data_IF_206684591371
#
_entry.id   IF_206684591371
#
_cell.length_a   1.000
_cell.length_b   1.000
_cell.length_c   1.000
_cell.angle_alpha   90.00
_cell.angle_beta   90.00
_cell.angle_gamma   90.00
#
_symmetry.space_group_name_H-M   'P 1'
#
loop_
_entity.id
_entity.type
_entity.pdbx_description
1 polymer ?
#
# COMPACT_ATOMS: atom_id res chain seq x y z
N UNK A 1 -7.57 8.10 -12.65
CA UNK A 1 -8.78 8.76 -12.28
C UNK A 1 -10.11 8.11 -12.01
N UNK A 2 -10.83 8.10 -13.51
CA UNK A 2 -11.99 7.39 -13.50
C UNK A 2 -12.27 5.73 -13.33
N UNK A 3 -11.16 5.27 -13.82
CA UNK A 3 -11.24 3.85 -13.77
C UNK A 3 -10.99 3.62 -12.39
N UNK A 4 -9.82 4.10 -11.83
CA UNK A 4 -9.72 4.03 -10.10
C UNK A 4 -11.15 3.45 -9.69
N UNK A 5 -12.27 4.67 -9.67
CA UNK A 5 -13.20 4.64 -9.37
C UNK A 5 -14.41 3.94 -9.43
N UNK A 6 -14.47 3.28 -11.18
CA UNK A 6 -15.48 2.09 -11.51
C UNK A 6 -15.16 0.99 -10.88
N UNK A 7 -13.52 0.82 -10.44
CA UNK A 7 -12.93 -0.42 -10.00
C UNK A 7 -13.43 -1.09 -8.62
N UNK A 8 -13.04 0.10 -8.09
CA UNK A 8 -13.14 0.84 -7.08
C UNK A 8 -14.79 0.10 -6.06
N UNK A 9 -16.09 1.15 -7.41
CA UNK A 9 -17.26 0.98 -6.57
C UNK A 9 -17.35 -0.52 -7.29
N UNK A 10 -17.10 -1.01 -7.97
CA UNK A 10 -17.06 -2.60 -8.59
C UNK A 10 -16.80 -3.26 -7.62
N UNK A 11 -15.23 -3.58 -6.74
CA UNK A 11 -15.16 -4.25 -5.91
C UNK A 11 -16.01 -4.17 -4.98
N UNK A 12 -16.88 -2.76 -4.74
CA UNK A 12 -17.56 -2.48 -3.28
C UNK A 12 -18.51 -3.21 -3.46
N UNK A 13 -19.70 -3.02 -4.66
CA UNK A 13 -20.69 -3.64 -5.09
C UNK A 13 -20.09 -4.98 -5.12
N UNK A 14 -19.49 -5.70 -5.38
CA UNK A 14 -19.78 -7.25 -5.40
C UNK A 14 -18.97 -7.57 -4.67
N UNK A 15 -18.77 -6.90 -3.03
CA UNK A 15 -18.01 -7.73 -1.81
C UNK A 15 -16.75 -8.12 -1.93
N UNK A 16 -16.25 -7.63 -3.44
CA UNK A 16 -14.72 -8.48 -4.15
C UNK A 16 -13.47 -7.87 -3.57
N UNK A 17 -13.92 -7.75 -2.18
CA UNK A 17 -11.88 -7.17 -1.32
C UNK A 17 -11.44 -8.60 -0.82
N UNK A 18 -10.24 -8.80 -1.02
CA UNK A 18 -9.63 -9.88 -0.47
C UNK A 18 -9.53 -9.70 1.22
N UNK A 19 -9.52 -8.54 1.42
CA UNK A 19 -9.20 -8.35 2.85
C UNK A 19 -10.39 -7.61 3.86
N UNK A 20 -10.72 -7.37 5.17
CA UNK A 20 -11.67 -6.45 5.75
C UNK A 20 -10.88 -5.06 6.19
N UNK A 21 -11.95 -4.27 6.25
CA UNK A 21 -11.23 -3.01 6.31
C UNK A 21 -10.96 -3.17 8.14
N UNK A 22 -10.00 -2.29 8.54
CA UNK A 22 -9.84 -1.84 9.23
C UNK A 22 -9.17 -0.45 9.60
N UNK A 23 -9.63 0.90 10.11
CA UNK A 23 -9.37 2.13 10.33
C UNK A 23 -7.89 2.07 11.11
N UNK A 24 -7.84 1.29 12.23
CA UNK A 24 -6.51 2.03 13.03
C UNK A 24 -5.55 0.97 11.78
N UNK A 25 -5.51 0.11 11.00
CA UNK A 25 -4.34 0.38 9.87
C UNK A 25 -4.54 1.39 8.97
N UNK A 26 -5.71 1.66 8.76
CA UNK A 26 -5.56 2.61 7.35
C UNK A 26 -5.20 4.09 8.00
N UNK A 27 -5.12 4.52 9.91
CA UNK A 27 -4.33 5.45 9.98
C UNK A 27 -3.27 5.56 10.23
N UNK A 28 -2.28 3.95 10.83
CA UNK A 28 -1.11 4.23 10.35
C UNK A 28 0.16 3.93 9.45
N UNK A 29 -1.19 3.54 8.26
CA UNK A 29 -0.72 3.41 7.14
C UNK A 29 -0.66 5.03 6.56
N UNK A 30 -1.56 5.33 6.96
CA UNK A 30 -1.64 7.12 6.29
C UNK A 30 -0.26 7.50 7.48
N UNK A 31 0.02 7.78 8.69
CA UNK A 31 1.35 7.99 9.38
C UNK A 31 2.59 7.63 8.55
N UNK A 32 2.59 6.32 8.03
CA UNK A 32 3.80 5.82 7.64
C UNK A 32 3.50 6.77 6.33
N UNK A 33 2.73 7.40 5.12
CA UNK A 33 2.79 7.91 4.05
C UNK A 33 3.23 9.37 4.19
N UNK A 34 3.26 10.27 5.81
CA UNK A 34 3.21 11.42 6.07
C UNK A 34 4.43 11.37 6.55
N UNK A 35 4.84 10.55 7.14
CA UNK A 35 6.13 10.59 8.35
C UNK A 35 7.32 9.35 7.69
N UNK A 36 6.80 8.49 7.11
CA UNK A 36 7.66 7.51 7.05
C UNK A 36 8.56 7.47 5.23
N UNK A 37 9.81 7.21 5.27
CA UNK A 37 10.87 7.43 3.75
C UNK A 37 10.52 5.97 3.05
N UNK A 38 10.22 5.87 1.89
CA UNK A 38 9.93 5.04 0.96
C UNK A 38 10.99 4.58 0.70
N UNK A 39 11.82 3.43 0.80
CA UNK A 39 13.42 3.04 0.81
C UNK A 39 13.44 2.07 -0.67
N UNK A 40 13.03 1.31 -0.88
CA UNK A 40 12.38 0.38 -2.09
C UNK A 40 11.01 -0.18 -2.74
N UNK A 41 10.96 -0.18 -3.53
CA UNK A 41 9.84 -0.78 -4.47
C UNK A 41 10.11 -1.93 -5.44
N UNK A 42 10.13 -3.05 -4.96
CA UNK A 42 9.66 -4.34 -5.71
C UNK A 42 8.70 -4.93 -6.87
N UNK A 43 8.22 -5.43 -7.32
CA UNK A 43 7.23 -5.68 -8.02
C UNK A 43 5.97 -6.00 -7.67
N UNK A 44 6.01 -6.41 -6.05
CA UNK A 44 4.71 -6.78 -5.56
C UNK A 44 4.56 -5.94 -3.61
N UNK A 45 5.82 -5.26 -3.70
CA UNK A 45 5.64 -4.93 -2.08
C UNK A 45 6.48 -3.22 -2.54
N UNK A 46 6.04 -2.47 -1.41
CA UNK A 46 6.46 -1.10 -1.18
C UNK A 46 7.36 -1.42 0.51
N UNK A 47 8.44 -0.84 0.64
CA UNK A 47 9.18 -0.81 2.04
C UNK A 47 9.26 0.69 2.62
N UNK A 48 8.61 0.67 3.35
CA UNK A 48 9.18 2.21 4.02
C UNK A 48 9.74 1.61 5.37
N UNK A 49 10.53 3.37 5.91
CA UNK A 49 11.16 2.96 6.72
C UNK A 49 10.76 4.35 8.09
N UNK A 50 10.84 3.98 9.17
CA UNK A 50 9.80 4.90 10.06
C UNK A 50 10.30 4.49 11.73
N UNK A 51 11.02 5.50 11.81
CA UNK A 51 12.08 5.68 13.05
C UNK A 51 13.26 4.12 13.16
N UNK A 52 13.31 3.34 13.69
CA UNK A 52 13.48 2.33 13.65
C UNK A 52 13.12 0.89 13.34
N UNK A 53 11.55 1.16 12.34
CA UNK A 53 11.22 -0.04 12.02
C UNK A 53 11.24 0.23 10.31
N UNK A 54 11.37 -0.76 9.69
CA UNK A 54 10.89 -1.27 8.55
C UNK A 54 9.30 -1.86 8.52
N UNK A 55 8.70 -1.51 7.50
CA UNK A 55 7.08 -2.17 7.44
C UNK A 55 7.07 -2.04 5.52
N UNK A 56 6.80 -3.56 5.29
CA UNK A 56 7.25 -3.57 3.95
C UNK A 56 5.39 -3.85 3.74
N UNK A 57 4.82 -3.22 2.50
CA UNK A 57 3.27 -3.17 2.19
C UNK A 57 2.86 -3.99 0.55
N UNK A 58 2.21 -4.65 0.49
CA UNK A 58 1.71 -4.88 -0.87
C UNK A 58 1.22 -4.32 -1.77
N UNK A 59 1.79 -4.13 -2.96
CA UNK A 59 1.15 -3.24 -3.90
C UNK A 59 0.87 -3.85 -5.29
N UNK A 60 0.28 -5.41 -5.13
CA UNK A 60 0.15 -5.78 -6.20
C UNK A 60 -1.60 -6.11 -6.19
N UNK A 61 -1.81 -6.33 -7.17
CA UNK A 61 -3.28 -6.81 -6.88
C UNK A 61 -4.50 -5.37 -6.65
N UNK A 62 -3.73 -4.37 -7.86
CA UNK A 62 -4.37 -3.06 -7.87
C UNK A 62 -6.01 -2.94 -6.99
N UNK A 63 -6.25 -2.15 -6.49
CA UNK A 63 -7.40 -2.34 -5.44
C UNK A 63 -8.24 -3.09 -5.19
N UNK A 64 -7.84 -4.83 -5.17
CA UNK A 64 -8.46 -5.76 -4.77
C UNK A 64 -7.49 -6.32 -3.29
N UNK A 65 -6.13 -6.57 -3.76
CA UNK A 65 -5.18 -6.63 -2.16
C UNK A 65 -4.78 -5.75 -1.40
N UNK A 66 -4.86 -4.59 -2.34
CA UNK A 66 -3.59 -3.35 -2.60
C UNK A 66 -3.62 -2.75 -1.01
N UNK A 67 -2.06 -2.14 -0.45
CA UNK A 67 -2.38 -1.27 0.86
C UNK A 67 -2.01 -2.46 1.91
N UNK A 68 -2.03 -3.38 2.05
CA UNK A 68 -2.22 -4.20 2.84
C UNK A 68 -0.55 -4.34 3.76
N UNK A 69 -0.10 -4.75 5.23
CA UNK A 69 0.81 -5.02 5.36
C UNK A 69 1.67 -6.43 5.46
N UNK A 70 2.23 -6.39 4.46
CA UNK A 70 2.94 -7.90 4.63
C UNK A 70 3.91 -8.13 5.33
N UNK A 71 5.63 -6.91 5.67
CA UNK A 71 6.42 -7.86 7.00
C UNK A 71 6.30 -6.26 7.85
N UNK A 72 7.05 -6.59 8.70
CA UNK A 72 7.44 -5.79 9.88
C UNK A 72 8.38 -6.19 10.76
N UNK A 73 9.82 -5.16 10.37
CA UNK A 73 11.05 -5.59 11.03
C UNK A 73 11.51 -7.15 10.31
N UNK A 74 11.13 -7.12 8.82
CA UNK A 74 11.52 -8.91 8.72
C UNK A 74 10.79 -9.78 9.02
N UNK A 75 9.60 -9.61 10.29
CA UNK A 75 8.82 -10.48 10.51
C UNK A 75 7.31 -10.78 9.69
N UNK A 76 7.63 -11.96 8.62
CA UNK A 76 6.54 -12.40 7.61
C UNK A 76 5.25 -12.61 9.19
N UNK A 77 4.02 -11.73 8.24
CA UNK A 77 2.87 -11.61 8.94
C UNK A 77 2.02 -13.02 8.43
N UNK A 78 1.57 -14.09 8.97
CA UNK A 78 0.42 -15.18 8.45
C UNK A 78 -0.37 -14.61 7.52
N UNK A 79 -0.25 -15.18 6.23
CA UNK A 79 -0.83 -14.85 5.20
C UNK A 79 -2.37 -14.05 5.26
N UNK A 80 -3.22 -14.31 6.03
CA UNK A 80 -4.29 -14.30 6.37
C UNK A 80 -4.65 -13.08 7.38
N UNK A 81 -3.69 -12.31 8.00
CA UNK A 81 -4.58 -11.38 8.97
C UNK A 81 -3.44 -9.94 8.47
N UNK A 82 -3.74 -9.53 7.04
CA UNK A 82 -3.91 -8.61 6.76
C UNK A 82 -4.93 -7.67 6.58
N UNK A 83 -5.67 -6.46 6.72
CA UNK A 83 -6.23 -5.68 6.93
C UNK A 83 -6.54 -4.51 5.22
N UNK A 84 -7.38 -3.86 4.83
CA UNK A 84 -7.24 -3.17 4.09
C UNK A 84 -7.51 -1.46 4.24
N UNK A 85 -6.74 -0.73 4.14
CA UNK A 85 -6.68 0.61 4.20
C UNK A 85 -8.09 1.26 3.67
N UNK A 86 -8.29 2.39 3.48
CA UNK A 86 -9.61 3.41 2.73
C UNK A 86 -9.15 3.35 1.45
N UNK A 87 -9.74 3.62 0.58
CA UNK A 87 -9.78 3.47 -0.96
C UNK A 87 -8.38 4.96 -1.18
N UNK A 88 -9.10 5.99 -0.48
CA UNK A 88 -8.19 7.24 -0.42
C UNK A 88 -6.56 6.82 -0.18
N UNK A 89 -6.71 6.35 0.75
CA UNK A 89 -5.04 5.99 1.33
C UNK A 89 -4.59 4.93 0.68
N UNK A 90 -4.85 4.23 -0.25
CA UNK A 90 -4.80 3.54 -1.21
C UNK A 90 -3.87 4.16 -2.35
N UNK A 91 -4.80 5.05 -2.55
CA UNK A 91 -4.58 6.02 -3.96
C UNK A 91 -3.66 6.95 -3.43
N UNK A 92 -2.98 7.82 -2.11
CA UNK A 92 -1.82 8.16 -1.66
C UNK A 92 -0.90 7.33 -1.92
N UNK A 93 -0.47 5.88 -1.32
CA UNK A 93 0.19 4.78 -1.33
C UNK A 93 0.89 4.66 -3.13
N UNK A 94 -0.23 4.49 -3.74
CA UNK A 94 -0.35 4.21 -5.31
C UNK A 94 0.58 5.52 -6.02
N UNK A 95 0.35 6.83 -5.54
CA UNK A 95 1.06 8.15 -5.66
C UNK A 95 2.26 8.20 -5.35
N UNK A 96 2.48 7.27 -3.71
CA UNK A 96 4.38 7.66 -3.15
C UNK A 96 4.77 6.69 -4.61
N UNK A 97 4.41 5.47 -4.38
CA UNK A 97 5.20 4.37 -4.90
C UNK A 97 5.44 5.11 -6.97
N UNK A 98 4.31 5.56 -7.69
CA UNK A 98 4.49 5.38 -8.93
C UNK A 98 6.12 7.47 -8.69
N UNK A 99 5.41 8.15 -7.98
CA UNK A 99 6.74 8.94 -7.98
C UNK A 99 8.27 8.63 -7.50
N UNK A 100 8.38 7.99 -6.59
CA UNK A 100 9.65 6.72 -6.63
C UNK A 100 10.39 6.19 -8.13
N UNK A 101 9.42 5.51 -8.63
CA UNK A 101 9.51 5.09 -9.77
C UNK A 101 10.25 5.98 -11.13
N UNK A 102 9.14 7.14 -10.74
CA UNK A 102 9.79 7.89 -11.58
C UNK A 102 11.31 8.92 -11.42
N UNK A 103 11.37 8.83 -10.13
CA UNK A 103 12.72 9.84 -9.38
C UNK A 103 13.92 8.18 -9.76
N UNK A 104 13.82 7.33 -9.37
CA UNK A 104 14.75 6.05 -10.13
C UNK A 104 15.01 6.27 -11.08
N UNK A 105 13.98 6.56 -12.18
CA UNK A 105 14.30 6.33 -13.67
C UNK A 105 15.08 7.71 -14.01
N UNK A 106 14.77 8.70 -13.18
CA UNK A 106 15.37 9.36 -13.92
C UNK A 106 17.13 10.03 -13.36
N UNK A 107 17.54 8.98 -11.67
CA UNK A 107 18.92 8.84 -11.81
C UNK A 107 19.35 8.40 -12.25
N UNK A 108 18.98 7.44 -13.37
CA UNK A 108 19.58 6.53 -14.46
C UNK A 108 20.39 7.30 -15.81
N UNK A 109 19.75 8.60 -15.87
CA UNK A 109 20.74 9.49 -16.73
C UNK A 109 20.55 10.63 -16.36
#
# INVERSE_FOLDING_TARGET
>A
MLMDYLCHIGNTLICAYQMPFSQEWDDQLNKLLDEGILLFVDRCTATFSIGEHTVEIWIANRWYSFGEMYRLDERCKPRFTGYRPRFRTMRRLHAAVKDHAAKEFKSCF
#
